data_IF_235471026104
#
_entry.id   IF_235471026104
#
_cell.length_a   1.000
_cell.length_b   1.000
_cell.length_c   1.000
_cell.angle_alpha   90.00
_cell.angle_beta   90.00
_cell.angle_gamma   90.00
#
_symmetry.space_group_name_H-M   'P 1'
#
loop_
_entity.id
_entity.type
_entity.pdbx_description
1 polymer ?
#
# COMPACT_ATOMS: atom_id res chain seq x y z
N UNK A 1 12.40 2.71 -7.54
CA UNK A 1 11.03 2.97 -7.39
C UNK A 1 11.38 4.71 -7.29
N UNK A 2 10.27 4.90 -7.23
CA UNK A 2 10.10 6.39 -7.11
C UNK A 2 10.19 7.00 -5.78
N UNK A 3 10.28 8.10 -5.27
CA UNK A 3 9.67 8.86 -3.54
C UNK A 3 8.49 8.58 -3.65
N UNK A 4 7.54 9.40 -4.88
CA UNK A 4 6.32 9.23 -4.86
C UNK A 4 5.64 8.24 -5.01
N UNK A 5 6.20 6.90 -5.18
CA UNK A 5 5.51 5.53 -4.70
C UNK A 5 5.70 5.00 -3.59
N UNK A 6 6.61 5.25 -2.53
CA UNK A 6 6.70 4.87 -1.28
C UNK A 6 5.81 5.86 -0.56
N UNK A 7 5.87 6.89 -0.67
CA UNK A 7 4.91 8.16 -0.12
C UNK A 7 3.17 7.81 -0.25
N UNK A 8 2.82 6.83 -1.80
CA UNK A 8 1.64 6.32 -1.50
C UNK A 8 1.16 5.05 -0.77
N UNK A 9 2.43 4.15 -0.88
CA UNK A 9 2.14 3.00 -0.09
C UNK A 9 2.10 3.48 1.63
N UNK A 10 2.81 4.59 2.30
CA UNK A 10 2.80 4.97 3.48
C UNK A 10 1.48 5.86 3.54
N UNK A 11 0.88 6.10 2.95
CA UNK A 11 -0.63 6.90 2.74
C UNK A 11 -1.53 5.69 2.93
N UNK A 12 -1.64 4.84 2.09
CA UNK A 12 -2.43 3.71 2.01
C UNK A 12 -2.45 2.94 3.17
N UNK A 13 -1.22 2.63 3.54
CA UNK A 13 -1.21 1.78 5.10
C UNK A 13 -1.56 2.50 6.04
N UNK A 14 -1.29 4.22 6.30
CA UNK A 14 -1.70 4.78 7.13
C UNK A 14 -3.49 5.31 7.15
N UNK A 15 -4.02 4.80 6.08
CA UNK A 15 -5.15 5.18 5.51
C UNK A 15 -5.99 3.73 6.38
N UNK A 16 -5.28 2.74 5.67
CA UNK A 16 -6.06 1.62 6.35
C UNK A 16 -5.76 1.33 8.28
N UNK A 17 -5.10 1.65 8.32
CA UNK A 17 -5.20 1.95 9.97
C UNK A 17 -5.81 2.81 10.74
N UNK A 18 -5.79 3.97 10.05
CA UNK A 18 -7.04 5.41 10.76
C UNK A 18 -7.97 4.30 10.25
N UNK A 19 -8.85 3.67 8.99
CA UNK A 19 -9.75 3.03 9.00
C UNK A 19 -10.03 1.84 9.79
N UNK A 20 -9.30 1.20 10.32
CA UNK A 20 -9.43 0.24 11.27
C UNK A 20 -9.26 0.83 12.72
N UNK A 21 -8.76 1.42 12.85
CA UNK A 21 -8.88 2.09 14.41
C UNK A 21 -9.84 2.86 14.85
N UNK A 22 -10.67 3.90 13.27
CA UNK A 22 -11.71 4.46 13.60
C UNK A 22 -13.15 3.23 13.97
N UNK A 23 -13.01 2.60 12.83
CA UNK A 23 -14.28 1.50 13.19
C UNK A 23 -14.11 0.91 14.87
N UNK A 24 -12.80 0.34 15.59
CA UNK A 24 -12.69 0.20 16.87
C UNK A 24 -12.95 1.13 17.59
N UNK A 25 -12.81 2.47 17.63
CA UNK A 25 -12.91 3.07 18.14
C UNK A 25 -14.61 3.57 18.39
N UNK A 26 -15.49 3.38 17.29
CA UNK A 26 -16.62 3.65 16.92
C UNK A 26 -17.36 2.39 17.50
N UNK A 27 -16.69 1.68 17.83
CA UNK A 27 -17.65 -0.15 18.08
C UNK A 27 -18.58 -0.01 18.76
N UNK A 28 -18.94 1.17 19.66
CA UNK A 28 -20.15 1.08 20.46
C UNK A 28 -21.64 1.82 19.84
N UNK A 29 -21.64 2.18 18.57
CA UNK A 29 -22.26 3.39 18.11
C UNK A 29 -23.10 2.06 17.45
N UNK A 30 -24.82 2.81 17.65
CA UNK A 30 -25.79 1.85 16.76
C UNK A 30 -25.72 2.30 15.56
N UNK A 31 -25.92 0.68 15.03
CA UNK A 31 -25.51 -0.73 14.05
C UNK A 31 -26.32 0.26 12.72
N UNK A 32 -27.61 0.71 13.20
CA UNK A 32 -28.27 1.52 11.99
C UNK A 32 -28.27 3.13 12.11
N UNK A 33 -27.49 3.48 12.38
CA UNK A 33 -26.81 5.20 12.70
C UNK A 33 -26.12 5.54 11.25
N UNK A 34 -26.33 6.88 10.50
CA UNK A 34 -25.54 7.30 9.58
C UNK A 34 -23.86 7.19 9.58
N UNK A 35 -23.13 7.48 10.98
CA UNK A 35 -22.21 7.42 11.62
C UNK A 35 -21.97 6.45 11.42
N UNK A 36 -22.63 4.95 12.18
CA UNK A 36 -21.73 4.04 11.74
C UNK A 36 -21.54 3.21 10.37
N UNK A 37 -22.66 3.68 9.57
CA UNK A 37 -22.69 3.62 8.18
C UNK A 37 -21.64 4.00 7.50
N UNK A 38 -20.90 5.51 7.83
CA UNK A 38 -19.96 6.16 7.41
C UNK A 38 -18.77 5.66 7.93
N UNK A 39 -18.52 4.90 9.12
CA UNK A 39 -17.32 4.34 9.49
C UNK A 39 -16.94 3.13 8.69
N UNK A 40 -18.13 2.49 8.81
CA UNK A 40 -18.07 1.24 7.40
C UNK A 40 -17.62 1.36 6.32
N UNK A 41 -17.73 2.63 5.78
CA UNK A 41 -17.81 2.67 3.88
C UNK A 41 -16.48 3.06 4.01
N UNK A 42 -15.64 4.08 5.40
CA UNK A 42 -14.46 4.62 5.12
C UNK A 42 -13.31 3.55 5.20
N UNK A 43 -13.79 2.41 6.50
CA UNK A 43 -12.80 1.27 6.50
C UNK A 43 -12.68 0.25 5.30
N UNK A 44 -13.61 0.17 4.59
CA UNK A 44 -13.71 -0.27 3.43
C UNK A 44 -13.02 0.15 1.95
N UNK A 45 -13.43 1.93 2.48
CA UNK A 45 -12.84 2.01 0.95
C UNK A 45 -11.29 2.01 1.21
N UNK A 46 -10.64 2.32 2.88
CA UNK A 46 -8.97 2.38 2.92
C UNK A 46 -8.18 0.95 2.79
N UNK A 47 -9.18 -0.49 2.64
CA UNK A 47 -9.02 -1.75 2.73
C UNK A 47 -8.85 -1.44 1.38
N UNK A 48 -9.88 -1.02 0.35
CA UNK A 48 -9.75 -1.40 -0.98
C UNK A 48 -8.84 -0.81 -1.58
N UNK A 49 -8.86 0.77 -0.89
CA UNK A 49 -7.59 1.43 -1.63
C UNK A 49 -6.27 1.01 -1.19
N UNK A 50 -5.63 0.24 -0.07
CA UNK A 50 -4.65 -0.16 0.27
C UNK A 50 -4.18 -1.43 -0.53
N UNK A 51 -5.00 -2.55 -1.09
CA UNK A 51 -5.46 -3.47 -2.35
C UNK A 51 -4.88 -3.36 -3.57
N UNK A 52 -5.24 -2.17 -4.07
CA UNK A 52 -5.19 -2.05 -4.99
C UNK A 52 -3.81 -0.67 -5.40
N UNK A 53 -3.56 -0.02 -3.96
CA UNK A 53 -2.09 0.39 -4.26
C UNK A 53 -1.06 -0.38 -4.33
N UNK A 54 -0.68 -1.67 -3.13
CA UNK A 54 -0.19 -3.26 -3.75
C UNK A 54 -0.56 -3.57 -4.79
N UNK A 55 -1.21 -3.87 -5.54
CA UNK A 55 -1.24 -3.99 -7.05
C UNK A 55 -0.41 -3.21 -7.57
N UNK A 56 -0.25 -2.00 -7.39
CA UNK A 56 0.40 -0.92 -8.47
C UNK A 56 1.50 -1.28 -8.37
N UNK A 57 2.18 -1.07 -7.00
CA UNK A 57 3.18 -0.95 -7.11
C UNK A 57 4.26 -2.31 -7.36
N UNK A 58 3.42 -3.80 -7.46
CA UNK A 58 3.97 -4.65 -7.50
C UNK A 58 3.95 -4.82 -9.12
N UNK A 59 2.66 -3.76 -10.07
CA UNK A 59 3.01 -3.55 -11.34
C UNK A 59 4.10 -2.87 -12.08
N UNK A 60 4.15 -1.75 -10.75
CA UNK A 60 5.50 -0.71 -10.80
C UNK A 60 6.41 -1.09 -11.20
N UNK A 61 7.51 -2.42 -9.69
CA UNK A 61 8.32 -3.21 -9.70
C UNK A 61 8.26 -4.35 -11.08
N UNK A 62 7.07 -4.67 -11.64
CA UNK A 62 7.24 -5.54 -12.78
C UNK A 62 7.80 -4.83 -13.58
N UNK A 63 7.84 -3.70 -14.25
CA UNK A 63 7.66 -3.14 -15.32
C UNK A 63 9.23 -2.32 -15.41
N UNK A 64 9.64 -2.28 -13.97
CA UNK A 64 11.43 -1.25 -13.43
C UNK A 64 11.78 -2.14 -14.10
N UNK A 65 12.19 -3.51 -13.16
CA UNK A 65 13.01 -4.73 -13.17
C UNK A 65 13.08 -6.01 -13.98
N UNK A 66 11.80 -6.12 -14.73
CA UNK A 66 11.36 -7.39 -14.90
C UNK A 66 11.41 -7.04 -16.81
N UNK A 67 10.70 -5.98 -16.96
CA UNK A 67 10.48 -5.32 -18.30
C UNK A 67 11.42 -4.08 -18.49
N UNK A 68 12.33 -3.23 -17.60
CA UNK A 68 13.29 -2.72 -17.53
C UNK A 68 13.25 -1.56 -18.61
N UNK A 69 11.77 -0.92 -18.05
CA UNK A 69 11.26 -0.09 -18.60
C UNK A 69 11.08 1.01 -17.37
N UNK A 70 11.58 2.02 -18.00
CA UNK A 70 11.52 3.41 -16.98
C UNK A 70 10.25 4.07 -16.95
N UNK A 71 9.91 4.55 -15.62
CA UNK A 71 8.88 5.08 -15.03
C UNK A 71 8.71 6.35 -15.75
N UNK A 72 7.48 6.58 -16.59
CA UNK A 72 7.46 8.21 -16.69
C UNK A 72 6.13 8.94 -15.61
N UNK A 73 6.23 10.28 -15.80
CA UNK A 73 5.43 10.57 -15.26
C UNK A 73 3.91 10.24 -15.63
N UNK A 74 3.34 10.11 -16.65
CA UNK A 74 2.25 10.44 -17.90
C UNK A 74 1.89 8.67 -17.43
N UNK A 75 2.89 7.61 -17.07
CA UNK A 75 2.29 6.18 -16.55
C UNK A 75 2.18 6.00 -15.06
N UNK A 76 3.30 6.94 -14.37
CA UNK A 76 2.69 7.11 -12.71
C UNK A 76 1.28 7.72 -12.49
N UNK A 77 1.05 8.61 -13.02
CA UNK A 77 -0.44 9.03 -12.99
C UNK A 77 -1.43 8.48 -13.63
N UNK A 78 -1.28 7.86 -14.61
CA UNK A 78 -2.61 6.95 -15.15
C UNK A 78 -2.88 5.80 -14.24
N UNK A 79 -1.45 5.05 -13.58
CA UNK A 79 -1.71 4.53 -12.63
C UNK A 79 -2.51 4.81 -11.49
N UNK A 80 -2.29 5.89 -11.09
CA UNK A 80 -2.86 6.24 -10.12
C UNK A 80 -4.26 6.61 -9.68
N UNK A 81 -4.42 6.96 -11.29
CA UNK A 81 -5.80 7.17 -12.11
C UNK A 81 -6.47 6.11 -11.93
N UNK A 82 -6.04 4.98 -12.21
CA UNK A 82 -6.52 3.09 -12.41
C UNK A 82 -6.74 3.07 -10.85
N UNK A 83 -6.06 3.04 -9.74
CA UNK A 83 -6.44 3.19 -8.77
C UNK A 83 -7.07 3.77 -8.36
N UNK A 84 -7.64 4.59 -7.88
CA UNK A 84 -8.78 5.44 -7.47
C UNK A 84 -9.92 4.88 -8.12
N UNK A 85 -9.98 5.10 -9.59
CA UNK A 85 -11.42 4.57 -10.51
C UNK A 85 -11.99 3.05 -9.61
N UNK A 86 -10.82 2.28 -9.87
CA UNK A 86 -10.79 0.74 -9.26
C UNK A 86 -11.62 0.74 -7.74
N UNK A 87 -10.99 1.24 -6.94
CA UNK A 87 -11.30 1.71 -5.51
C UNK A 87 -12.45 1.86 -5.53
N UNK A 88 -12.78 3.30 -6.07
CA UNK A 88 -14.40 4.08 -6.08
C UNK A 88 -15.32 2.30 -6.42
N UNK A 89 -15.45 1.92 -7.36
CA UNK A 89 -16.02 0.98 -8.61
C UNK A 89 -16.46 0.14 -7.17
N UNK A 90 -15.13 -1.04 -6.42
CA UNK A 90 -15.28 -1.66 -6.07
C UNK A 90 -16.13 -1.38 -4.34
N UNK A 91 -15.95 0.15 -4.18
CA UNK A 91 -16.93 1.11 -2.87
C UNK A 91 -17.77 0.67 -3.32
N UNK A 92 -18.54 1.30 -4.41
CA UNK A 92 -20.08 1.39 -4.69
C UNK A 92 -20.43 -0.15 -4.65
N UNK A 93 -19.42 -1.17 -5.33
CA UNK A 93 -20.16 -2.62 -5.04
C UNK A 93 -20.44 -3.15 -3.80
N UNK A 94 -19.51 -2.95 -3.16
CA UNK A 94 -19.67 -3.05 -1.33
C UNK A 94 -21.46 -2.46 -1.33
N UNK A 95 -21.25 -0.81 -1.52
CA UNK A 95 -22.43 -0.11 -1.52
C UNK A 95 -23.74 -0.92 -1.96
N UNK A 96 -23.78 -1.50 -2.91
CA UNK A 96 -24.93 -2.05 -3.72
C UNK A 96 -25.42 -3.41 -3.05
N UNK A 97 -24.29 -4.05 -2.43
CA UNK A 97 -24.39 -5.36 -1.82
C UNK A 97 -25.13 -5.18 -0.22
N UNK A 98 -25.17 -3.64 0.14
CA UNK A 98 -26.25 -3.40 1.30
C UNK A 98 -24.46 -3.64 2.75
N UNK A 99 -23.33 -3.78 2.21
CA UNK A 99 -21.97 -3.91 3.19
C UNK A 99 -22.01 -2.79 4.02
N UNK A 100 -22.41 -1.86 3.49
CA UNK A 100 -22.32 -0.60 4.53
C UNK A 100 -23.53 -0.60 5.61
N UNK A 101 -25.10 -0.40 5.11
CA UNK A 101 -26.37 -1.13 5.78
C UNK A 101 -26.94 -2.56 6.58
N UNK A 102 -26.07 -3.23 6.73
CA UNK A 102 -26.96 -4.20 7.25
C UNK A 102 -26.67 -3.95 8.52
N UNK A 103 -27.61 -4.87 9.38
CA UNK A 103 -27.48 -4.90 10.92
C UNK A 103 -27.49 -6.34 11.39
N UNK A 104 -28.17 -7.29 10.78
CA UNK A 104 -28.62 -8.82 11.76
C UNK A 104 -27.31 -9.47 12.07
N UNK A 105 -26.56 -8.83 11.42
CA UNK A 105 -25.56 -10.19 11.72
C UNK A 105 -23.97 -9.46 12.10
N UNK A 106 -23.74 -8.52 13.07
CA UNK A 106 -23.20 -7.13 13.15
C UNK A 106 -22.95 -7.20 14.66
N UNK A 107 -21.27 -7.42 14.97
CA UNK A 107 -20.90 -7.38 16.75
C UNK A 107 -20.57 -6.33 16.23
N UNK A 108 -20.40 -5.21 15.78
CA UNK A 108 -19.88 -3.93 15.90
C UNK A 108 -20.39 -3.24 14.49
N UNK A 109 -19.65 -1.83 14.63
CA UNK A 109 -19.79 -1.10 13.76
C UNK A 109 -18.38 -1.90 11.99
N UNK A 110 -19.22 -3.28 11.63
CA UNK A 110 -18.54 -3.76 10.61
C UNK A 110 -19.10 -4.07 9.42
N UNK A 111 -18.53 -4.11 8.27
CA UNK A 111 -18.74 -4.55 7.10
C UNK A 111 -19.70 -6.04 6.83
N UNK A 112 -20.81 -5.85 6.71
CA UNK A 112 -21.81 -7.08 6.02
C UNK A 112 -23.45 -6.41 5.70
N UNK A 113 -24.20 -7.15 4.77
CA UNK A 113 -25.12 -7.24 4.64
C UNK A 113 -26.87 -8.46 5.21
N UNK A 114 -27.29 -7.94 5.51
CA UNK A 114 -28.61 -8.83 5.84
C UNK A 114 -29.05 -9.97 5.42
N UNK A 115 -29.09 -9.97 4.45
CA UNK A 115 -29.22 -11.41 3.64
C UNK A 115 -28.20 -11.82 3.19
N UNK A 116 -28.03 -13.24 3.85
CA UNK A 116 -27.19 -13.82 3.65
C UNK A 116 -26.39 -14.46 2.68
N UNK A 117 -26.82 -14.62 1.26
CA UNK A 117 -26.43 -15.06 -0.28
C UNK A 117 -25.33 -13.22 -0.43
N UNK A 118 -25.98 -12.03 -0.35
CA UNK A 118 -25.14 -11.00 -0.78
C UNK A 118 -24.16 -10.72 0.23
N UNK A 119 -24.03 -11.32 1.29
CA UNK A 119 -23.05 -10.85 2.71
C UNK A 119 -21.72 -12.04 2.28
N UNK A 120 -22.28 -13.26 1.89
CA UNK A 120 -21.41 -14.49 1.06
C UNK A 120 -20.45 -13.56 -0.17
N UNK A 121 -21.11 -13.33 -0.91
CA UNK A 121 -21.29 -12.76 -2.12
C UNK A 121 -20.08 -10.94 -1.50
N UNK A 122 -20.48 -10.16 -0.89
CA UNK A 122 -19.53 -9.42 -0.25
C UNK A 122 -18.31 -9.78 -0.19
N UNK A 123 -18.57 -10.95 1.15
CA UNK A 123 -16.82 -11.24 1.62
C UNK A 123 -16.01 -11.85 0.54
N UNK A 124 -16.85 -12.98 -0.33
CA UNK A 124 -16.05 -13.47 -1.66
C UNK A 124 -15.20 -12.45 -2.16
N UNK A 125 -15.84 -11.26 -2.62
CA UNK A 125 -15.37 -10.15 -3.63
C UNK A 125 -13.89 -9.63 -2.87
N UNK A 126 -14.47 -9.40 -1.54
CA UNK A 126 -13.34 -9.02 -1.01
C UNK A 126 -12.34 -9.70 -0.69
N UNK A 127 -11.95 -10.99 -0.64
CA UNK A 127 -11.55 -11.96 -0.24
C UNK A 127 -11.06 -12.46 -1.46
N UNK A 128 -11.20 -12.20 -2.60
CA UNK A 128 -10.96 -12.15 -3.97
C UNK A 128 -9.62 -11.39 -4.51
N UNK A 129 -9.90 -9.80 -3.99
CA UNK A 129 -9.19 -8.77 -4.27
C UNK A 129 -7.66 -8.96 -3.47
N UNK A 130 -8.03 -9.85 -1.89
CA UNK A 130 -7.01 -9.84 -1.18
C UNK A 130 -6.00 -10.60 -1.96
N UNK A 131 -6.44 -11.90 -2.26
CA UNK A 131 -5.76 -13.05 -2.92
C UNK A 131 -5.08 -12.83 -4.17
N UNK A 132 -6.01 -11.98 -4.75
CA UNK A 132 -5.05 -11.32 -6.31
C UNK A 132 -3.44 -10.44 -5.53
N UNK A 133 -4.19 -9.50 -4.47
CA UNK A 133 -3.17 -8.71 -3.76
C UNK A 133 -1.44 -9.32 -3.47
N UNK A 134 -2.39 -10.74 -2.98
CA UNK A 134 -0.51 -11.48 -2.24
C UNK A 134 0.00 -12.44 -3.83
N UNK A 135 -1.08 -12.68 -4.65
CA UNK A 135 -0.58 -13.60 -5.78
C UNK A 135 0.34 -12.92 -6.42
N UNK A 136 -0.05 -11.36 -6.95
CA UNK A 136 0.80 -10.68 -7.48
C UNK A 136 2.08 -10.17 -6.41
N UNK A 137 1.43 -9.78 -5.25
CA UNK A 137 3.00 -9.67 -4.79
C UNK A 137 4.02 -10.81 -4.58
N UNK A 138 3.54 -12.10 -4.59
CA UNK A 138 4.43 -13.44 -4.99
C UNK A 138 5.09 -13.34 -5.71
N UNK A 139 4.36 -13.23 -7.10
CA UNK A 139 4.76 -13.41 -8.49
C UNK A 139 6.13 -12.58 -8.80
N UNK A 140 5.69 -11.08 -8.45
CA UNK A 140 6.60 -9.70 -8.58
C UNK A 140 7.93 -10.18 -7.76
N UNK A 141 7.80 -10.78 -6.60
CA UNK A 141 8.78 -11.35 -5.72
C UNK A 141 9.98 -12.06 -6.40
N UNK A 142 9.16 -13.30 -6.58
CA UNK A 142 10.02 -14.24 -7.40
C UNK A 142 10.40 -14.08 -8.83
N UNK A 143 9.82 -13.27 -9.72
CA UNK A 143 9.88 -12.67 -11.08
C UNK A 143 11.22 -11.70 -10.91
N UNK A 144 10.89 -10.65 -9.97
CA UNK A 144 11.83 -9.38 -9.97
C UNK A 144 13.03 -10.35 -9.70
N UNK A 145 12.90 -11.31 -8.69
CA UNK A 145 14.46 -12.20 -8.17
C UNK A 145 15.15 -12.37 -8.58
N UNK A 146 14.68 -13.33 -9.92
CA UNK A 146 15.14 -13.73 -11.09
C UNK A 146 15.88 -13.08 -11.75
N UNK A 147 15.27 -11.57 -12.27
CA UNK A 147 15.58 -10.75 -13.50
C UNK A 147 16.48 -9.99 -12.67
N UNK A 148 16.88 -9.93 -11.30
CA UNK A 148 17.92 -9.05 -10.55
C UNK A 148 19.28 -8.19 -11.24
N UNK A 149 19.63 -9.76 -11.81
CA UNK A 149 20.79 -9.94 -12.23
C UNK A 149 21.04 -9.22 -13.93
N UNK A 150 19.77 -9.61 -14.47
CA UNK A 150 19.53 -8.80 -15.71
C UNK A 150 18.94 -7.07 -15.65
N UNK A 151 18.88 -7.10 -15.01
CA UNK A 151 18.39 -5.39 -14.58
C UNK A 151 19.52 -4.51 -14.19
N UNK A 152 20.58 -5.36 -13.65
CA UNK A 152 21.98 -4.95 -12.92
C UNK A 152 23.07 -4.32 -14.11
N UNK A 153 22.39 -5.74 -14.98
CA UNK A 153 23.85 -5.39 -16.51
C UNK A 153 23.12 -4.59 -17.20
N UNK A 154 21.82 -4.34 -17.51
CA UNK A 154 21.68 -3.96 -18.05
C UNK A 154 21.59 -2.42 -18.37
N UNK A 155 21.50 -2.02 -16.83
CA UNK A 155 21.66 -0.69 -16.34
C UNK A 155 23.17 -0.19 -16.11
N UNK A 156 24.32 -1.22 -15.40
CA UNK A 156 25.90 -0.91 -15.82
C UNK A 156 26.55 -0.71 -17.24
N UNK A 157 25.56 -1.08 -18.30
CA UNK A 157 25.92 -1.10 -19.51
C UNK A 157 25.54 0.19 -19.60
N UNK A 158 24.44 1.29 -19.49
CA UNK A 158 24.22 2.52 -19.87
C UNK A 158 25.12 3.41 -18.65
N UNK A 159 25.56 3.56 -17.65
CA UNK A 159 26.67 3.98 -17.01
C UNK A 159 28.28 4.13 -17.86
N UNK A 160 28.37 5.65 -17.79
CA UNK A 160 29.87 5.87 -18.20
C UNK A 160 30.34 5.60 -17.62
N UNK A 161 32.00 5.21 -17.32
CA UNK A 161 33.02 4.37 -16.88
C UNK A 161 33.52 5.38 -16.58
N UNK A 162 32.84 5.90 -15.16
CA UNK A 162 33.84 6.70 -14.41
C UNK A 162 34.18 5.44 -13.38
N UNK A 163 35.81 4.87 -13.04
CA UNK A 163 36.73 4.39 -12.87
C UNK A 163 36.48 4.13 -11.45
N UNK A 164 36.10 5.34 -10.40
CA UNK A 164 36.60 4.79 -8.85
C UNK A 164 35.21 4.58 -8.59
N UNK A 165 34.24 4.55 -9.05
CA UNK A 165 32.68 4.54 -8.14
C UNK A 165 32.16 3.21 -8.82
N UNK A 166 32.42 2.98 -9.69
CA UNK A 166 30.94 2.32 -10.17
C UNK A 166 30.74 0.92 -9.79
N UNK A 167 31.62 0.12 -8.76
CA UNK A 167 31.02 -1.32 -8.35
C UNK A 167 30.18 -0.74 -6.85
N UNK A 168 30.33 0.29 -6.46
CA UNK A 168 29.88 0.53 -5.18
C UNK A 168 28.60 1.27 -5.38
N UNK A 169 28.24 2.35 -6.67
CA UNK A 169 27.30 2.19 -7.44
C UNK A 169 26.14 1.24 -7.80
N UNK A 170 27.13 0.25 -8.21
CA UNK A 170 26.23 -1.59 -8.75
C UNK A 170 25.41 -1.33 -7.55
N UNK A 171 26.73 -1.85 -6.29
CA UNK A 171 26.36 -2.70 -4.75
C UNK A 171 24.83 -2.30 -4.64
N UNK A 172 25.03 -0.69 -4.36
CA UNK A 172 24.12 0.32 -3.59
C UNK A 172 22.79 0.36 -4.38
N UNK A 173 22.65 -0.04 -5.94
CA UNK A 173 21.46 -0.02 -6.83
C UNK A 173 21.18 -1.53 -6.30
N UNK A 174 21.33 -2.62 -6.52
CA UNK A 174 21.54 -3.50 -6.15
C UNK A 174 20.40 -3.29 -4.90
N UNK A 175 21.29 -3.52 -3.31
CA UNK A 175 20.56 -3.02 -2.55
C UNK A 175 19.06 -2.25 -1.97
N UNK A 176 19.12 -1.40 -3.12
CA UNK A 176 17.88 -0.62 -3.43
C UNK A 176 16.71 -1.32 -3.93
N UNK A 177 16.88 -2.16 -5.21
CA UNK A 177 16.13 -2.99 -5.65
C UNK A 177 15.74 -3.63 -4.90
N UNK A 178 16.69 -4.77 -4.69
CA UNK A 178 16.11 -5.62 -3.07
C UNK A 178 15.16 -5.03 -2.23
N UNK A 179 15.42 -4.16 -1.59
CA UNK A 179 14.98 -3.38 -0.50
C UNK A 179 13.31 -3.24 -1.05
N UNK A 180 12.98 -2.92 -2.69
CA UNK A 180 12.21 -2.57 -3.16
C UNK A 180 11.13 -3.49 -3.13
N UNK A 181 11.38 -4.92 -2.96
CA UNK A 181 11.10 -5.72 -2.56
C UNK A 181 10.32 -6.34 -1.76
N UNK A 182 10.30 -5.23 -0.22
CA UNK A 182 9.63 -5.27 1.43
C UNK A 182 8.66 -5.10 0.53
N UNK A 183 7.91 -4.26 0.19
CA UNK A 183 6.55 -3.47 -0.20
C UNK A 183 5.82 -4.78 -0.60
N UNK A 184 6.17 -5.50 -1.93
CA UNK A 184 4.83 -6.45 -2.24
C UNK A 184 5.54 -7.83 -0.97
N UNK A 185 6.37 -8.03 -0.43
CA UNK A 185 6.64 -9.17 0.70
C UNK A 185 5.40 -8.47 2.02
N UNK A 186 5.61 -7.23 2.40
CA UNK A 186 5.08 -6.73 3.53
C UNK A 186 2.89 -7.31 3.31
N UNK A 187 2.58 -6.71 2.12
CA UNK A 187 1.48 -7.19 1.67
C UNK A 187 1.18 -9.01 1.87
N UNK A 188 2.48 -9.30 1.26
CA UNK A 188 2.03 -10.88 1.60
C UNK A 188 2.32 -11.72 2.92
N UNK A 189 2.76 -11.05 3.53
CA UNK A 189 2.52 -11.44 5.27
C UNK A 189 1.27 -11.04 6.08
N UNK A 190 0.99 -9.74 5.69
CA UNK A 190 -0.25 -9.01 6.41
C UNK A 190 -1.57 -9.42 5.97
N UNK A 191 -1.48 -9.78 4.44
CA UNK A 191 -3.40 -9.95 3.98
C UNK A 191 -3.63 -11.57 3.77
N UNK A 192 -3.32 -12.71 4.25
CA UNK A 192 -3.69 -14.21 4.27
C UNK A 192 -4.16 -14.13 5.18
N UNK A 193 -4.42 -13.47 6.72
CA UNK A 193 -4.92 -13.70 7.81
C UNK A 193 -6.17 -13.32 7.45
N UNK A 194 -6.49 -12.06 7.23
CA UNK A 194 -7.90 -11.37 6.29
C UNK A 194 -8.20 -12.49 5.62
N UNK A 195 -7.60 -12.54 4.04
CA UNK A 195 -8.17 -13.44 3.45
C UNK A 195 -8.63 -14.36 3.69
N UNK A 196 -8.19 -15.35 4.28
CA UNK A 196 -8.69 -16.43 4.95
C UNK A 196 -9.91 -16.50 5.96
N UNK A 197 -10.15 -15.63 6.76
CA UNK A 197 -10.83 -14.35 7.35
C UNK A 197 -12.62 -14.56 6.44
N UNK A 198 -12.01 -13.94 5.82
CA UNK A 198 -12.90 -13.46 4.82
C UNK A 198 -13.28 -14.37 3.73
N UNK A 199 -12.31 -15.50 3.28
CA UNK A 199 -13.13 -16.89 2.76
C UNK A 199 -14.07 -17.25 3.92
N UNK A 200 -13.91 -17.92 4.91
CA UNK A 200 -14.20 -18.31 5.59
C UNK A 200 -15.69 -17.42 5.90
N UNK A 201 -15.95 -16.23 6.05
CA UNK A 201 -17.27 -15.69 5.99
C UNK A 201 -18.02 -15.69 5.43
N UNK A 202 -17.24 -15.43 3.98
CA UNK A 202 -18.23 -16.09 2.75
C UNK A 202 -18.72 -17.54 2.85
N UNK A 203 -18.47 -18.38 3.28
CA UNK A 203 -18.72 -19.67 3.77
C UNK A 203 -19.54 -19.82 4.87
N UNK A 204 -19.91 -18.58 5.92
CA UNK A 204 -20.44 -18.03 6.77
C UNK A 204 -20.33 -18.69 7.91
N UNK A 205 -19.33 -18.83 8.03
CA UNK A 205 -18.49 -19.47 9.00
C UNK A 205 -17.16 -18.04 10.00
N UNK A 206 -17.87 -17.54 11.03
CA UNK A 206 -17.43 -16.87 11.79
C UNK A 206 -16.19 -17.36 12.83
N UNK A 207 -15.15 -16.60 12.70
CA UNK A 207 -14.22 -17.17 13.44
C UNK A 207 -13.07 -15.92 14.30
N UNK A 208 -13.49 -15.46 15.65
CA UNK A 208 -13.39 -14.31 15.97
C UNK A 208 -11.78 -14.48 15.91
N UNK A 209 -11.13 -15.40 16.92
CA UNK A 209 -9.52 -15.38 16.73
C UNK A 209 -8.87 -15.01 15.10
N UNK A 210 -9.43 -15.32 14.56
CA UNK A 210 -8.45 -14.42 13.61
C UNK A 210 -8.69 -13.14 13.11
N UNK A 211 -10.04 -12.53 13.57
CA UNK A 211 -10.18 -10.88 13.66
C UNK A 211 -9.27 -10.77 14.45
N UNK A 212 -8.89 -10.81 15.86
CA UNK A 212 -7.46 -10.65 16.23
C UNK A 212 -6.08 -10.65 15.69
N UNK A 213 -5.91 -12.13 15.07
CA UNK A 213 -4.94 -11.85 14.18
C UNK A 213 -4.91 -10.81 12.93
N UNK A 214 -6.11 -10.60 12.29
CA UNK A 214 -6.43 -9.61 11.59
C UNK A 214 -5.64 -7.96 11.63
N UNK A 215 -6.01 -7.90 12.89
CA UNK A 215 -5.50 -6.77 14.03
C UNK A 215 -4.42 -6.79 13.84
N UNK A 216 -3.87 -7.55 14.04
CA UNK A 216 -2.11 -7.69 15.01
C UNK A 216 -1.56 -7.38 13.45
N UNK A 217 -1.82 -8.62 12.72
CA UNK A 217 -1.03 -8.20 11.27
C UNK A 217 -1.31 -6.92 10.52
N UNK A 218 -2.21 -6.06 10.29
CA UNK A 218 -2.56 -4.91 10.08
C UNK A 218 -1.30 -4.19 10.73
N UNK A 219 -1.40 -3.75 12.28
CA UNK A 219 -0.81 -3.36 13.21
C UNK A 219 0.98 -3.85 12.31
N UNK A 220 1.04 -4.70 12.25
CA UNK A 220 2.83 -5.26 11.87
C UNK A 220 2.83 -4.64 10.34
N UNK A 221 1.86 -4.33 9.70
CA UNK A 221 1.67 -3.76 8.27
C UNK A 221 2.64 -2.17 8.32
N UNK A 222 2.18 -1.84 9.13
CA UNK A 222 2.65 -0.11 9.72
C UNK A 222 4.29 -0.36 9.92
N UNK A 223 4.73 -1.21 11.07
CA UNK A 223 5.88 -1.78 11.31
C UNK A 223 6.60 -1.78 10.09
N UNK A 224 6.39 -2.68 9.35
CA UNK A 224 7.42 -3.05 8.58
C UNK A 224 7.31 -2.04 7.32
N UNK A 225 6.35 -1.37 6.74
CA UNK A 225 6.13 0.11 6.24
C UNK A 225 7.16 0.92 6.70
N UNK A 226 7.30 1.68 7.88
CA UNK A 226 7.69 2.88 8.44
C UNK A 226 9.06 1.94 9.11
N UNK A 227 9.51 0.98 9.20
CA UNK A 227 11.10 0.29 8.87
C UNK A 227 11.45 0.17 7.55
N UNK A 228 11.17 -0.21 6.48
CA UNK A 228 11.59 0.34 5.38
C UNK A 228 11.71 1.80 5.05
N UNK A 229 10.84 2.34 5.20
CA UNK A 229 10.85 3.99 4.69
C UNK A 229 12.27 4.76 5.77
N UNK A 230 12.41 4.40 6.86
CA UNK A 230 13.59 4.81 7.66
C UNK A 230 14.64 4.20 6.88
N UNK A 231 15.16 3.02 6.18
CA UNK A 231 15.53 2.49 6.07
C UNK A 231 15.83 2.69 4.53
N UNK A 232 15.06 3.24 3.52
CA UNK A 232 15.23 3.78 2.38
C UNK A 232 16.26 5.08 2.04
N UNK A 233 17.33 4.86 1.67
CA UNK A 233 18.39 5.95 0.63
C UNK A 233 17.37 7.45 0.34
N UNK A 234 16.63 7.16 -0.29
CA UNK A 234 15.73 7.66 -1.23
C UNK A 234 14.79 8.59 -0.28
N UNK A 235 14.33 8.60 0.78
CA UNK A 235 13.39 8.80 1.34
C UNK A 235 14.52 9.29 2.38
N UNK A 236 15.41 9.25 3.32
CA UNK A 236 16.64 9.88 3.96
C UNK A 236 17.32 10.50 3.17
N UNK A 237 17.53 11.11 2.53
CA UNK A 237 18.32 12.23 1.31
C UNK A 237 17.02 12.98 1.18
N UNK A 238 15.87 12.51 0.69
CA UNK A 238 14.72 13.50 0.63
C UNK A 238 14.56 14.57 2.04
N UNK A 239 14.22 13.27 3.26
CA UNK A 239 14.49 14.35 4.09
C UNK A 239 15.51 14.98 4.51
N UNK A 240 16.87 15.29 4.43
CA UNK A 240 17.70 15.52 4.52
C UNK A 240 17.37 16.83 3.67
N UNK A 241 17.12 16.79 3.12
CA UNK A 241 16.92 18.00 1.57
C UNK A 241 15.89 18.89 2.20
N UNK A 242 15.00 18.18 2.54
CA UNK A 242 14.15 19.25 3.33
C UNK A 242 14.19 19.84 4.35
N UNK A 243 14.94 19.09 5.61
CA UNK A 243 15.05 19.54 6.85
C UNK A 243 16.55 20.99 6.50
N UNK A 244 17.06 20.81 5.64
CA UNK A 244 17.92 21.38 4.73
C UNK A 244 17.29 22.77 4.63
N UNK A 245 16.45 22.80 3.79
CA UNK A 245 15.98 24.18 3.11
C UNK A 245 15.41 24.39 4.47
N UNK A 246 14.40 23.86 5.03
CA UNK A 246 13.34 24.46 6.57
C UNK A 246 14.84 25.45 7.52
N UNK A 247 15.32 24.63 7.59
CA UNK A 247 16.86 25.14 8.78
C UNK A 247 17.80 26.30 8.34
N UNK A 248 17.77 26.19 6.52
CA UNK A 248 18.31 27.17 6.28
C UNK A 248 18.12 28.09 5.24
N UNK A 249 16.59 28.11 5.79
CA UNK A 249 15.89 29.06 4.47
C UNK A 249 15.90 30.55 4.81
N UNK A 250 16.17 30.58 5.84
CA UNK A 250 16.50 32.60 6.53
C UNK A 250 17.51 32.99 6.49
N UNK A 251 18.73 32.07 6.17
CA UNK A 251 20.07 32.14 5.97
C UNK A 251 20.65 32.25 4.40
N UNK A 252 19.86 32.02 3.28
CA UNK A 252 20.04 32.33 2.18
C UNK A 252 19.44 33.78 1.54
N UNK A 253 18.59 33.93 2.12
CA UNK A 253 18.18 35.68 1.67
C UNK A 253 18.92 36.76 2.26
N UNK A 254 20.11 36.84 3.32
CA UNK A 254 21.32 37.56 3.83
C UNK A 254 21.90 37.44 3.03
N UNK A 255 22.55 36.14 2.06
CA UNK A 255 23.67 36.26 1.09
C UNK A 255 23.34 37.13 -0.31
N UNK A 256 21.45 37.21 -0.63
CA UNK A 256 21.79 37.97 -2.01
C UNK A 256 21.31 39.25 -1.65
N UNK A 257 21.55 40.24 -0.01
CA UNK A 257 21.11 41.55 -0.24
C UNK A 257 22.59 42.01 -0.08
N UNK A 258 23.43 41.44 0.80
CA UNK A 258 24.94 41.85 0.91
C UNK A 258 25.80 41.45 -0.19
N UNK A 259 25.63 40.73 -1.40
CA UNK A 259 26.16 41.00 -3.10
C UNK A 259 25.25 42.32 -3.51
N UNK A 260 24.11 43.11 -3.42
CA UNK A 260 23.71 43.77 -3.81
C UNK A 260 23.85 45.62 -3.25
N UNK A 261 25.02 45.60 -2.01
CA UNK A 261 25.60 46.59 -1.22
C UNK A 261 26.76 46.64 -1.49
#
# INVERSE_FOLDING_TARGET
>A
MTVRLIAAIALADLLSHIGEFYSAWNGGLEFSSSLCHSVIGFRLFARTFYAFTNLAIGFHLYRSLVQIKKSTWKFEIATWIVVAVMTAVFTLIYWGLGAFSGVERKKACSPGADDKTLNSVFYAIAGLVDLATIISGIFITVTGHRNLNKWINAYSATLAPSENDHEQLIKDRRKMAARSFLYPLSACITLPIECIFLFLNAGNVYVSVLTILMALTIGISGLLTGLAFAIDPATQKSFKSAYRTLKYRNSDKKYSEEFNM
#
